data_IF_552875497947
#
_entry.id   IF_552875497947
#
_cell.length_a   1.000
_cell.length_b   1.000
_cell.length_c   1.000
_cell.angle_alpha   90.00
_cell.angle_beta   90.00
_cell.angle_gamma   90.00
#
_symmetry.space_group_name_H-M   'P 1'
#
loop_
_entity.id
_entity.type
_entity.pdbx_description
1 polymer ?
#
# COMPACT_ATOMS: atom_id res chain seq x y z
N UNK A 1 -6.83 -20.95 2.96
CA UNK A 1 -6.08 -20.34 4.09
C UNK A 1 -6.47 -18.71 4.32
N UNK A 2 -7.17 -18.51 5.69
CA UNK A 2 -7.51 -17.50 6.26
C UNK A 2 -6.65 -16.33 6.09
N UNK A 3 -6.85 -14.53 6.14
CA UNK A 3 -6.43 -13.82 6.33
C UNK A 3 -5.82 -13.40 7.41
N UNK A 4 -5.00 -13.68 8.05
CA UNK A 4 -4.57 -13.11 9.40
C UNK A 4 -5.05 -12.00 9.93
N UNK A 5 -6.30 -11.53 10.91
CA UNK A 5 -6.76 -10.63 11.20
C UNK A 5 -5.53 -9.76 12.10
N UNK A 6 -4.66 -10.02 12.46
CA UNK A 6 -3.44 -9.15 12.89
C UNK A 6 -2.70 -8.41 11.63
N UNK A 7 -2.95 -8.65 10.40
CA UNK A 7 -2.25 -8.20 9.23
C UNK A 7 -3.38 -7.03 8.79
N UNK A 8 -4.59 -7.11 8.79
CA UNK A 8 -5.34 -6.17 8.59
C UNK A 8 -5.41 -4.39 9.16
N UNK A 9 -5.43 -3.56 8.23
CA UNK A 9 -5.12 -2.18 8.27
C UNK A 9 -6.08 -1.44 9.60
N UNK A 10 -7.30 -2.15 10.20
CA UNK A 10 -8.40 -1.99 11.35
C UNK A 10 -7.46 -3.19 12.80
N UNK A 11 -7.32 -3.51 12.71
CA UNK A 11 -6.42 -4.25 13.62
C UNK A 11 -5.00 -3.57 14.00
N UNK A 12 -4.18 -3.04 13.04
CA UNK A 12 -3.31 -2.26 13.24
C UNK A 12 -3.20 -0.63 13.85
N UNK A 13 -4.38 -0.16 13.46
CA UNK A 13 -4.67 1.20 13.66
C UNK A 13 -5.19 1.27 15.45
N UNK A 14 -6.11 0.40 15.99
CA UNK A 14 -6.28 0.15 17.32
C UNK A 14 -4.92 -0.25 17.56
N UNK A 15 -4.01 -1.11 17.32
CA UNK A 15 -2.75 -1.54 18.28
C UNK A 15 -1.79 0.06 18.28
N UNK A 16 -1.78 0.76 17.24
CA UNK A 16 -0.90 1.71 16.88
C UNK A 16 -1.44 2.87 18.49
N UNK A 17 -2.71 3.11 17.80
CA UNK A 17 -3.26 3.77 19.23
C UNK A 17 -2.91 3.64 20.14
N UNK A 18 -3.25 2.44 20.61
CA UNK A 18 -3.29 2.16 22.30
C UNK A 18 -1.28 2.21 22.68
N UNK A 19 -0.26 2.10 21.82
CA UNK A 19 0.78 2.28 21.99
C UNK A 19 1.25 3.53 22.39
N UNK A 20 0.62 4.57 21.69
CA UNK A 20 0.93 6.02 21.54
C UNK A 20 -0.10 6.41 22.26
N UNK A 21 -0.88 6.10 23.49
CA UNK A 21 -1.70 6.14 23.93
C UNK A 21 -3.13 7.48 23.00
N UNK A 22 -2.96 7.45 21.91
CA UNK A 22 -4.25 8.04 21.22
C UNK A 22 -5.26 7.15 20.70
N UNK A 23 -6.30 7.82 20.04
CA UNK A 23 -7.45 7.43 19.69
C UNK A 23 -7.73 7.14 18.02
N UNK A 24 -8.42 6.12 18.32
CA UNK A 24 -8.53 5.38 16.71
C UNK A 24 -10.31 5.32 15.99
N UNK A 25 -10.40 5.22 14.83
CA UNK A 25 -11.43 4.81 14.07
C UNK A 25 -11.28 4.00 12.96
N UNK A 26 -12.52 2.98 13.05
CA UNK A 26 -12.15 2.35 12.04
C UNK A 26 -13.27 2.35 11.09
N UNK A 27 -12.71 1.65 9.77
CA UNK A 27 -13.24 1.60 8.70
C UNK A 27 -14.15 -0.07 8.70
N UNK A 28 -15.38 -0.27 8.76
CA UNK A 28 -15.87 -1.24 9.07
C UNK A 28 -16.66 -1.55 7.56
N UNK A 29 -15.79 -1.75 6.49
CA UNK A 29 -16.18 -2.68 5.27
C UNK A 29 -15.56 -3.42 4.97
N UNK A 30 -16.16 -4.99 4.22
CA UNK A 30 -15.52 -5.97 3.91
C UNK A 30 -15.09 -5.46 2.79
N UNK A 31 -13.57 -6.41 2.59
CA UNK A 31 -13.08 -5.81 0.99
C UNK A 31 -13.66 -6.64 -0.15
N UNK A 32 -14.94 -7.61 0.00
CA UNK A 32 -15.42 -8.27 -0.72
C UNK A 32 -16.85 -7.74 -0.29
N UNK A 33 -17.06 -6.83 -1.34
CA UNK A 33 -18.81 -6.47 -1.05
C UNK A 33 -19.11 -6.14 -2.92
N UNK A 34 -20.60 -6.52 -2.79
CA UNK A 34 -21.16 -6.04 -4.76
C UNK A 34 -20.94 -4.80 -4.61
N UNK A 35 -21.07 -3.98 -5.23
CA UNK A 35 -21.17 -1.99 -5.94
C UNK A 35 -22.26 -1.70 -4.99
N UNK A 36 -23.46 -2.90 -4.97
CA UNK A 36 -24.67 -2.06 -4.96
C UNK A 36 -24.48 -2.03 -3.30
N UNK A 37 -24.15 -2.73 -2.38
CA UNK A 37 -23.57 -2.81 -0.99
C UNK A 37 -22.71 -1.73 -0.13
N UNK A 38 -21.87 -1.59 -1.19
CA UNK A 38 -20.99 -0.68 -0.82
C UNK A 38 -21.70 0.95 -1.00
N UNK A 39 -22.23 1.10 -2.35
CA UNK A 39 -22.80 2.31 -2.44
C UNK A 39 -23.50 2.72 -1.18
N UNK A 40 -24.18 1.88 -0.72
CA UNK A 40 -25.47 1.85 0.34
C UNK A 40 -24.69 2.22 2.08
N UNK A 41 -23.34 1.59 1.88
CA UNK A 41 -22.72 1.59 3.09
C UNK A 41 -21.60 3.14 3.09
N UNK A 42 -21.27 3.17 1.79
CA UNK A 42 -21.09 4.82 1.46
C UNK A 42 -21.78 6.01 1.94
N UNK A 43 -23.30 5.83 2.11
CA UNK A 43 -23.94 6.68 2.38
C UNK A 43 -24.63 6.73 3.75
N UNK A 44 -23.98 5.81 4.80
CA UNK A 44 -23.92 6.21 6.26
C UNK A 44 -22.84 7.18 6.74
N UNK A 45 -23.40 8.19 7.74
CA UNK A 45 -22.69 8.88 8.40
C UNK A 45 -21.23 8.26 8.74
N UNK A 46 -21.59 7.79 9.83
CA UNK A 46 -20.23 7.29 10.26
C UNK A 46 -19.12 6.39 9.09
N UNK A 47 -19.35 6.33 8.58
CA UNK A 47 -18.72 5.65 7.46
C UNK A 47 -17.64 6.69 6.72
N UNK A 48 -18.73 7.93 5.94
CA UNK A 48 -18.06 8.88 5.53
C UNK A 48 -17.33 9.70 6.39
N UNK A 49 -17.90 9.95 7.75
CA UNK A 49 -16.67 10.80 8.50
C UNK A 49 -15.18 9.94 8.62
N UNK A 50 -15.13 8.99 8.96
CA UNK A 50 -13.85 7.82 8.94
C UNK A 50 -13.18 7.79 7.35
N UNK A 51 -13.65 7.96 6.22
CA UNK A 51 -13.56 8.09 4.80
C UNK A 51 -12.43 9.74 4.88
N UNK A 52 -13.27 10.75 5.41
CA UNK A 52 -13.32 12.08 5.33
C UNK A 52 -11.81 12.59 6.29
N UNK A 53 -11.40 11.52 7.09
CA UNK A 53 -10.38 11.37 8.20
C UNK A 53 -9.17 10.62 7.74
N UNK A 54 -9.63 10.01 6.64
CA UNK A 54 -8.66 9.08 5.74
C UNK A 54 -7.86 10.26 4.93
N UNK A 55 -9.08 11.12 4.12
CA UNK A 55 -8.29 11.92 3.41
C UNK A 55 -7.31 13.55 3.93
N UNK A 56 -7.86 13.28 5.21
CA UNK A 56 -7.24 14.77 5.86
C UNK A 56 -6.47 14.10 6.47
N UNK A 57 -5.97 12.95 6.45
CA UNK A 57 -4.57 11.99 7.29
C UNK A 57 -3.18 13.32 6.99
N UNK A 58 -2.56 13.33 7.80
CA UNK A 58 -1.18 14.42 7.83
C UNK A 58 -0.32 12.84 7.75
N UNK A 59 -0.31 12.46 7.82
CA UNK A 59 0.81 11.06 8.20
C UNK A 59 0.26 10.01 7.36
N UNK A 60 0.62 8.80 6.48
CA UNK A 60 0.34 7.48 5.56
C UNK A 60 1.56 6.88 6.21
N UNK A 61 1.08 5.76 7.30
CA UNK A 61 1.96 4.66 7.15
C UNK A 61 1.72 3.56 6.49
N UNK A 62 2.62 2.28 5.46
CA UNK A 62 1.77 1.54 4.90
C UNK A 62 3.06 0.46 4.39
N UNK A 63 2.96 -0.75 4.12
CA UNK A 63 4.33 -1.76 3.88
C UNK A 63 3.84 -1.65 2.36
N UNK A 64 5.22 -2.21 2.09
CA UNK A 64 5.25 -2.54 0.44
C UNK A 64 5.74 -3.94 0.39
N UNK A 65 5.49 -4.34 -0.50
CA UNK A 65 5.02 -6.44 -1.41
C UNK A 65 5.51 -6.28 -2.74
N UNK A 66 6.08 -7.27 -3.01
CA UNK A 66 6.10 -7.26 -4.16
C UNK A 66 4.80 -7.66 -5.11
N UNK A 67 4.49 -7.32 -6.06
CA UNK A 67 2.56 -6.90 -6.87
C UNK A 67 2.22 -8.39 -7.00
N UNK A 68 2.96 -9.56 -7.60
CA UNK A 68 2.31 -10.57 -7.84
C UNK A 68 2.19 -11.55 -6.41
N UNK A 69 3.48 -11.37 -5.62
CA UNK A 69 2.43 -12.11 -4.39
C UNK A 69 1.56 -11.35 -3.78
N UNK A 70 1.58 -10.20 -3.33
CA UNK A 70 0.40 -9.14 -2.72
C UNK A 70 -0.60 -9.74 -3.59
N UNK A 71 -0.99 -10.00 -4.61
CA UNK A 71 -2.47 -10.14 -5.44
C UNK A 71 -2.69 -11.73 -5.51
N UNK A 72 -2.06 -12.69 -5.33
CA UNK A 72 -2.06 -13.84 -4.96
C UNK A 72 -2.58 -13.92 -3.53
N UNK A 73 -1.82 -13.47 -2.47
CA UNK A 73 -2.29 -13.26 -0.82
C UNK A 73 -3.51 -12.77 -1.01
N UNK A 74 -4.22 -11.72 -1.22
CA UNK A 74 -5.32 -11.06 -1.57
C UNK A 74 -6.29 -12.00 -2.01
N UNK A 75 -6.46 -13.52 -2.89
CA UNK A 75 -7.11 -14.23 -3.57
C UNK A 75 -7.56 -13.65 -4.99
N UNK A 76 -7.06 -12.52 -5.38
CA UNK A 76 -7.35 -12.02 -6.81
C UNK A 76 -7.17 -13.18 -8.00
N UNK A 77 -8.40 -12.87 -8.65
CA UNK A 77 -8.28 -13.97 -10.21
C UNK A 77 -6.95 -14.45 -10.44
N UNK A 78 -7.07 -15.33 -11.15
CA UNK A 78 -5.67 -15.74 -12.44
C UNK A 78 -6.01 -14.27 -13.11
N UNK A 79 -7.01 -14.53 -13.98
CA UNK A 79 -6.84 -13.10 -14.60
C UNK A 79 -6.31 -11.87 -14.59
N UNK A 80 -7.10 -11.63 -13.55
CA UNK A 80 -6.42 -10.42 -12.59
C UNK A 80 -4.68 -10.13 -12.78
N UNK A 81 -4.16 -11.37 -11.63
CA UNK A 81 -2.56 -11.78 -11.90
C UNK A 81 -2.30 -11.67 -12.86
N UNK A 82 -2.58 -12.52 -14.08
CA UNK A 82 -1.94 -12.48 -15.56
C UNK A 82 -2.38 -10.82 -16.04
N UNK A 83 -2.96 -9.91 -15.66
CA UNK A 83 -2.94 -8.76 -16.02
C UNK A 83 -1.64 -7.94 -15.82
N UNK A 84 -1.69 -7.87 -14.14
CA UNK A 84 -0.69 -7.23 -13.57
C UNK A 84 0.84 -7.65 -13.82
N UNK A 85 0.76 -8.80 -14.14
CA UNK A 85 2.02 -9.60 -15.25
C UNK A 85 2.77 -8.58 -16.55
N UNK A 86 1.48 -8.71 -17.36
CA UNK A 86 1.35 -8.07 -18.16
C UNK A 86 1.95 -6.53 -18.41
N UNK A 87 1.11 -5.81 -17.51
CA UNK A 87 1.63 -4.77 -17.31
C UNK A 87 2.89 -3.99 -16.54
N UNK A 88 3.41 -5.18 -16.28
CA UNK A 88 4.74 -4.96 -15.70
C UNK A 88 4.68 -5.03 -14.13
N UNK A 89 3.46 -5.41 -13.28
CA UNK A 89 3.94 -4.80 -12.03
C UNK A 89 5.09 -5.74 -11.35
N UNK A 90 5.75 -4.56 -10.55
CA UNK A 90 6.66 -5.05 -9.35
C UNK A 90 6.49 -5.34 -7.67
N UNK A 91 5.76 -3.96 -7.83
CA UNK A 91 5.67 -3.69 -6.53
C UNK A 91 4.01 -3.32 -6.16
N UNK A 92 3.92 -3.35 -4.72
CA UNK A 92 2.40 -2.88 -4.38
C UNK A 92 2.24 -2.48 -3.17
N UNK A 93 1.78 -0.97 -2.83
CA UNK A 93 1.70 -0.67 -1.81
C UNK A 93 0.09 0.21 -1.58
N UNK A 94 -0.45 -0.39 -0.81
CA UNK A 94 -2.04 0.19 -0.02
C UNK A 94 -3.03 0.56 -1.39
N UNK A 95 -2.68 -0.89 -1.52
CA UNK A 95 -3.67 -1.25 -2.88
C UNK A 95 -3.30 -0.73 -4.35
N UNK A 96 -2.74 0.09 -4.87
CA UNK A 96 -1.80 0.17 -5.40
C UNK A 96 -0.70 -0.53 -6.54
N UNK A 97 -0.69 -0.91 -7.72
CA UNK A 97 0.20 -1.52 -8.09
C UNK A 97 1.62 -0.62 -9.20
N UNK A 98 2.91 -0.55 -9.32
CA UNK A 98 3.47 -0.11 -9.47
C UNK A 98 4.37 -0.99 -10.25
N UNK A 99 4.92 -0.31 -11.49
CA UNK A 99 5.95 -1.18 -12.81
C UNK A 99 7.38 -0.48 -11.73
N UNK A 100 8.56 -0.93 -12.77
CA UNK A 100 9.40 -0.80 -12.62
C UNK A 100 10.03 0.86 -12.58
N UNK A 101 8.69 1.72 -13.59
CA UNK A 101 9.59 3.36 -13.71
C UNK A 101 8.58 3.57 -12.78
N UNK A 102 8.28 3.24 -11.49
CA UNK A 102 7.52 3.56 -10.70
C UNK A 102 6.05 4.44 -11.37
N UNK A 103 5.50 3.96 -12.22
CA UNK A 103 3.97 4.17 -12.43
C UNK A 103 2.86 3.53 -11.88
N UNK A 104 1.74 4.06 -11.18
CA UNK A 104 0.83 2.93 -11.21
C UNK A 104 0.02 2.47 -12.32
N UNK A 105 0.13 0.97 -12.17
CA UNK A 105 -0.45 0.80 -13.28
C UNK A 105 -1.89 -0.33 -13.80
N UNK A 106 -2.09 -0.03 -12.01
CA UNK A 106 -3.28 -0.76 -11.78
C UNK A 106 -3.65 -0.57 -10.49
N UNK A 107 -4.79 -0.13 -9.87
CA UNK A 107 -4.58 -0.20 -8.81
C UNK A 107 -6.44 -1.05 -8.25
N UNK A 108 -6.29 -1.53 -7.21
CA UNK A 108 -7.82 -1.85 -6.61
C UNK A 108 -8.85 -1.07 -6.01
N UNK A 109 -9.80 -1.06 -6.28
CA UNK A 109 -11.10 0.52 -5.85
C UNK A 109 -10.65 0.30 -4.43
N UNK A 110 -9.60 1.16 -3.50
CA UNK A 110 -9.53 1.15 -2.52
C UNK A 110 -10.81 2.36 -2.31
N UNK A 111 -11.60 1.67 -1.27
CA UNK A 111 -12.38 2.13 -0.35
C UNK A 111 -11.21 2.53 0.52
N UNK A 112 -10.93 4.27 0.76
CA UNK A 112 -10.54 4.64 1.71
C UNK A 112 -9.60 5.97 1.50
N UNK A 113 -8.24 5.37 0.75
CA UNK A 113 -7.44 5.91 0.11
C UNK A 113 -6.89 5.64 -1.13
N UNK A 114 -6.88 6.15 -2.59
CA UNK A 114 -6.17 5.93 -3.89
C UNK A 114 -4.67 7.05 -3.62
N UNK A 115 -4.35 6.45 -5.06
CA UNK A 115 -3.13 7.22 -4.86
C UNK A 115 -3.08 8.93 -5.39
N UNK A 116 -4.32 9.73 -6.00
CA UNK A 116 -4.51 10.60 -6.14
C UNK A 116 -4.60 11.06 -4.61
N UNK A 117 -5.61 10.55 -3.37
CA UNK A 117 -5.44 11.17 -2.15
C UNK A 117 -4.42 10.92 -1.20
N UNK A 118 -3.30 9.90 -1.39
CA UNK A 118 -2.43 9.47 -0.95
C UNK A 118 -0.92 10.70 -1.04
N UNK A 119 -0.92 10.99 -2.52
CA UNK A 119 -0.29 12.34 -2.99
C UNK A 119 -0.13 13.56 -2.12
N UNK A 120 -1.69 13.61 -1.79
CA UNK A 120 -1.81 14.98 -0.63
C UNK A 120 -1.66 14.73 0.43
N UNK A 121 -1.11 13.39 0.82
CA UNK A 121 -0.44 13.92 2.18
C UNK A 121 1.09 14.28 2.32
N UNK A 122 1.50 14.96 3.31
CA UNK A 122 3.01 15.67 3.17
C UNK A 122 3.92 14.55 3.70
N UNK A 123 3.54 13.41 4.59
CA UNK A 123 4.21 11.83 5.66
C UNK A 123 3.99 11.17 5.10
N UNK A 124 4.85 10.23 4.59
CA UNK A 124 4.42 8.84 4.09
C UNK A 124 5.67 8.18 4.79
N UNK A 125 5.16 7.16 5.16
CA UNK A 125 6.23 5.93 6.16
C UNK A 125 6.27 4.93 5.64
N UNK A 126 6.76 4.39 4.81
CA UNK A 126 6.93 3.14 3.92
C UNK A 126 8.13 2.46 5.14
N UNK A 127 7.28 0.84 5.55
CA UNK A 127 8.01 0.19 6.20
C UNK A 127 8.05 -1.06 5.26
N UNK A 128 9.39 -1.65 5.16
CA UNK A 128 9.71 -2.50 3.90
C UNK A 128 11.14 -3.66 4.44
N UNK A 129 11.38 -4.84 4.42
CA UNK A 129 11.98 -5.31 4.84
C UNK A 129 12.64 -6.30 3.98
N UNK A 130 13.77 -7.04 4.15
CA UNK A 130 14.05 -8.27 3.19
C UNK A 130 14.83 -8.08 1.67
N UNK A 131 15.61 -8.64 1.42
CA UNK A 131 16.43 -8.10 -0.42
C UNK A 131 15.59 -8.92 -1.09
N UNK A 132 14.24 -9.73 -1.03
CA UNK A 132 13.84 -9.94 -1.86
C UNK A 132 12.14 -8.94 -2.13
N UNK A 133 12.37 -7.90 -1.70
CA UNK A 133 11.28 -6.71 -1.80
C UNK A 133 11.92 -5.43 -2.70
N UNK A 134 13.57 -5.50 -3.21
CA UNK A 134 14.44 -4.19 -3.18
C UNK A 134 13.88 -3.69 -4.12
N UNK A 135 13.38 -4.90 -5.31
CA UNK A 135 12.61 -4.13 -6.68
C UNK A 135 11.12 -3.53 -6.12
N UNK A 136 10.48 -4.19 -5.34
CA UNK A 136 9.25 -3.36 -4.76
C UNK A 136 9.04 -2.22 -4.63
N UNK A 137 10.43 -1.93 -3.48
CA UNK A 137 10.81 -0.94 -2.75
C UNK A 137 11.17 0.32 -3.74
N UNK A 138 11.69 -0.01 -4.45
CA UNK A 138 12.90 0.95 -5.63
C UNK A 138 11.00 1.39 -6.65
N UNK A 139 10.16 0.45 -6.92
CA UNK A 139 9.11 0.67 -7.82
C UNK A 139 8.16 1.66 -7.07
N UNK A 140 7.96 1.33 -5.76
CA UNK A 140 7.24 2.19 -4.93
C UNK A 140 7.83 3.35 -4.41
N UNK A 141 8.81 4.09 -4.32
CA UNK A 141 9.43 5.17 -3.55
C UNK A 141 10.50 5.76 -4.62
N UNK A 142 11.18 5.62 -5.38
CA UNK A 142 12.49 6.13 -6.12
C UNK A 142 11.72 7.25 -6.50
N UNK A 143 10.38 7.66 -6.82
CA UNK A 143 10.28 9.57 -7.50
C UNK A 143 9.08 9.91 -6.33
N UNK A 144 9.17 9.06 -4.83
CA UNK A 144 8.43 9.78 -3.94
C UNK A 144 8.93 10.23 -2.73
N UNK A 145 8.65 11.95 -3.49
CA UNK A 145 10.02 13.09 -2.49
C UNK A 145 8.90 13.06 -1.04
N UNK A 146 8.12 12.28 -0.31
CA UNK A 146 7.44 12.90 0.59
C UNK A 146 7.51 11.18 1.56
N UNK A 147 8.44 10.45 1.18
CA UNK A 147 8.31 9.26 1.57
C UNK A 147 10.14 9.30 2.74
N UNK A 148 9.61 8.44 3.55
CA UNK A 148 10.81 8.34 4.94
C UNK A 148 10.26 6.67 4.23
N UNK A 149 11.73 6.08 3.87
CA UNK A 149 11.48 4.37 3.79
C UNK A 149 12.09 4.15 5.46
N UNK A 150 11.78 3.40 6.08
CA UNK A 150 12.03 2.52 7.42
C UNK A 150 12.53 1.23 6.66
N UNK A 151 13.65 0.46 6.54
CA UNK A 151 13.96 -1.00 6.11
C UNK A 151 15.14 -1.44 6.74
N UNK A 152 15.20 -2.81 6.35
CA UNK A 152 16.55 -3.48 7.20
C UNK A 152 18.35 -2.82 6.39
N UNK A 153 19.38 -3.41 6.89
CA UNK A 153 20.76 -3.25 6.34
C UNK A 153 20.43 -4.07 4.75
N UNK A 154 20.28 -5.12 4.57
CA UNK A 154 20.82 -5.46 3.31
C UNK A 154 19.85 -5.00 2.06
N UNK A 155 18.56 -4.31 2.49
CA UNK A 155 17.87 -3.63 1.20
C UNK A 155 19.02 -2.43 1.55
N UNK A 156 19.15 -1.59 2.57
CA UNK A 156 19.82 -0.33 2.91
C UNK A 156 21.02 -0.20 1.49
N UNK A 157 21.75 -1.53 1.68
CA UNK A 157 23.01 -1.63 1.28
C UNK A 157 22.60 -1.68 -0.31
N UNK A 158 22.02 -2.56 -0.90
CA UNK A 158 21.66 -3.39 -2.13
C UNK A 158 21.24 -1.86 -2.68
N UNK A 159 20.63 -0.99 -1.90
CA UNK A 159 20.11 0.07 -2.55
C UNK A 159 21.23 1.23 -3.26
N UNK A 160 21.73 1.53 -1.94
CA UNK A 160 23.10 1.97 -2.05
C UNK A 160 24.15 1.61 -3.53
N UNK A 161 24.33 0.07 -3.26
CA UNK A 161 25.06 -0.40 -4.44
C UNK A 161 24.27 -0.20 -6.12
N UNK A 162 23.06 -0.18 -5.66
CA UNK A 162 22.23 0.41 -7.42
C UNK A 162 22.82 1.66 -7.64
N UNK A 163 22.65 2.79 -6.58
CA UNK A 163 22.64 3.96 -6.83
C UNK A 163 24.09 4.12 -7.19
N UNK A 164 24.97 3.55 -6.56
CA UNK A 164 26.72 3.80 -6.90
C UNK A 164 26.95 3.35 -8.41
N UNK A 165 26.28 2.14 -9.11
CA UNK A 165 26.32 2.12 -10.34
C UNK A 165 25.56 2.07 -11.65
N UNK A 166 25.14 3.43 -10.90
CA UNK A 166 24.20 3.84 -11.77
C UNK A 166 23.16 2.68 -12.17
N UNK A 167 22.73 1.45 -11.56
CA UNK A 167 21.89 0.33 -12.43
C UNK A 167 20.31 0.90 -11.75
N UNK A 168 19.90 1.71 -10.97
CA UNK A 168 19.15 2.05 -10.25
C UNK A 168 17.79 2.03 -11.50
N UNK A 169 17.90 2.19 -12.53
CA UNK A 169 16.88 3.08 -13.49
C UNK A 169 17.20 1.67 -14.69
N UNK A 170 17.70 0.62 -14.81
CA UNK A 170 18.04 -0.38 -15.31
C UNK A 170 17.07 -1.72 -14.23
N UNK A 171 16.84 -1.59 -13.39
CA UNK A 171 15.76 -2.97 -12.27
C UNK A 171 14.37 -2.66 -12.75
#
# INVERSE_FOLDING_TARGET
MGRKVESQANTLAASLAKKVNGTYKLLHIPENVSLDVLEGLLKEKQIKEVIENIHNANILIYGIGNAIHMAKKRGSSEEYINNLEKLGAVGEAFGCYFNKDSKVVSQNNPIGININDAKKINTHIAVAAGKNKVEAIIATEMYNTNAVLVTDEAVGRKIAELIKSNLINKI
#
